data_IF_116194139001
#
_entry.id   IF_116194139001
#
_cell.length_a   1.000
_cell.length_b   1.000
_cell.length_c   1.000
_cell.angle_alpha   90.00
_cell.angle_beta   90.00
_cell.angle_gamma   90.00
#
_symmetry.space_group_name_H-M   'P 1'
#
loop_
_entity.id
_entity.type
_entity.pdbx_description
1 polymer ?
#
# COMPACT_ATOMS: atom_id res chain seq x y z
N UNK A 1 -7.09 35.13 -7.28
CA UNK A 1 -8.19 34.65 -8.29
C UNK A 1 -7.28 33.57 -9.52
N UNK A 2 -7.29 33.74 -10.27
CA UNK A 2 -6.87 33.17 -11.38
C UNK A 2 -5.56 31.64 -10.98
N UNK A 3 -4.94 32.25 -10.04
CA UNK A 3 -3.84 31.05 -9.52
C UNK A 3 -4.58 30.21 -8.60
N UNK A 4 -6.06 29.83 -7.87
CA UNK A 4 -6.84 28.89 -7.75
C UNK A 4 -6.82 27.59 -8.96
N UNK A 5 -7.32 28.08 -10.20
CA UNK A 5 -8.26 27.53 -11.34
C UNK A 5 -6.61 27.17 -11.88
N UNK A 6 -5.31 28.07 -12.15
CA UNK A 6 -3.99 27.55 -13.04
C UNK A 6 -3.76 26.31 -12.14
N UNK A 7 -3.73 26.26 -10.95
CA UNK A 7 -2.76 25.44 -9.32
C UNK A 7 -3.65 24.09 -9.61
N UNK A 8 -5.13 24.30 -9.87
CA UNK A 8 -5.75 22.87 -10.06
C UNK A 8 -5.63 22.10 -11.66
N UNK A 9 -5.51 22.85 -12.60
CA UNK A 9 -5.58 23.02 -14.08
C UNK A 9 -4.30 21.89 -14.22
N UNK A 10 -2.95 22.68 -13.41
CA UNK A 10 -1.73 22.26 -13.47
C UNK A 10 -1.44 20.69 -12.70
N UNK A 11 -2.38 20.52 -11.70
CA UNK A 11 -2.28 18.81 -11.02
C UNK A 11 -3.06 17.99 -11.92
N UNK A 12 -4.11 18.52 -12.47
CA UNK A 12 -4.77 17.66 -13.87
C UNK A 12 -3.88 17.24 -15.37
N UNK A 13 -3.11 18.10 -15.39
CA UNK A 13 -2.29 18.31 -16.51
C UNK A 13 -1.24 16.89 -17.05
N UNK A 14 -1.36 16.10 -16.80
CA UNK A 14 -1.00 14.50 -16.77
C UNK A 14 0.45 15.10 -17.12
N UNK A 15 0.76 15.71 -18.87
CA UNK A 15 1.32 15.89 -19.54
C UNK A 15 2.48 16.90 -18.78
N UNK A 16 2.45 17.76 -17.81
CA UNK A 16 3.05 18.81 -17.11
C UNK A 16 4.54 18.27 -17.13
N UNK A 17 4.99 19.45 -18.17
CA UNK A 17 6.69 19.34 -18.06
C UNK A 17 7.30 19.07 -16.71
N UNK A 18 7.02 20.02 -15.59
CA UNK A 18 7.22 19.63 -14.30
C UNK A 18 7.35 18.22 -14.06
N UNK A 19 6.39 17.51 -14.07
CA UNK A 19 5.98 16.53 -13.45
C UNK A 19 6.27 14.92 -14.12
N UNK A 20 6.83 15.24 -15.33
CA UNK A 20 6.87 14.39 -15.98
C UNK A 20 8.31 13.05 -15.43
N UNK A 21 9.08 13.53 -14.82
CA UNK A 21 10.09 11.89 -14.50
C UNK A 21 9.42 11.20 -13.51
N UNK A 22 9.40 9.97 -13.49
CA UNK A 22 9.10 8.77 -13.13
C UNK A 22 9.81 8.33 -12.22
N UNK A 23 9.91 8.31 -10.59
CA UNK A 23 10.37 7.23 -9.97
C UNK A 23 11.18 5.95 -10.29
N UNK A 24 12.37 5.56 -10.51
CA UNK A 24 12.21 4.37 -10.88
C UNK A 24 11.88 2.82 -9.92
N UNK A 25 12.52 3.48 -8.77
CA UNK A 25 12.46 2.45 -7.20
C UNK A 25 10.40 2.85 -6.86
N UNK A 26 9.74 3.82 -7.55
CA UNK A 26 8.50 3.59 -7.27
C UNK A 26 8.29 4.48 -5.96
N UNK A 27 9.21 4.95 -5.47
CA UNK A 27 9.08 6.30 -4.74
C UNK A 27 7.87 7.15 -4.66
N UNK A 28 7.44 8.51 -3.86
CA UNK A 28 6.81 9.14 -3.46
C UNK A 28 7.02 10.39 -4.96
N UNK A 29 5.80 10.70 -5.86
CA UNK A 29 6.16 11.75 -6.96
C UNK A 29 6.21 12.99 -6.70
N UNK A 30 6.81 14.01 -6.90
CA UNK A 30 7.11 15.14 -6.63
C UNK A 30 5.41 16.22 -7.13
N UNK A 31 4.47 16.02 -7.88
CA UNK A 31 3.45 16.05 -7.91
C UNK A 31 2.60 16.28 -6.68
N UNK A 32 2.81 14.58 -6.11
CA UNK A 32 1.84 14.58 -4.35
C UNK A 32 2.65 15.17 -3.82
N UNK A 33 3.64 15.89 -3.58
CA UNK A 33 4.76 16.78 -2.67
C UNK A 33 4.33 18.07 -2.97
N UNK A 34 4.63 18.52 -3.57
CA UNK A 34 4.04 19.46 -4.04
C UNK A 34 2.31 20.06 -4.09
N UNK A 35 2.06 19.21 -4.27
CA UNK A 35 0.18 19.49 -4.38
C UNK A 35 0.00 19.35 -2.90
N UNK A 36 0.65 18.40 -1.69
CA UNK A 36 -0.28 18.51 -0.79
C UNK A 36 0.52 19.86 0.42
N UNK A 37 1.97 20.33 -0.42
CA UNK A 37 2.66 21.75 0.52
C UNK A 37 2.14 22.64 0.10
N UNK A 38 1.40 22.92 -1.10
CA UNK A 38 0.50 23.84 -1.42
C UNK A 38 -0.86 23.65 -0.90
N UNK A 39 -1.66 23.09 -0.46
CA UNK A 39 -2.68 22.85 0.43
C UNK A 39 -2.61 23.03 2.10
N UNK A 40 -1.37 22.68 2.13
CA UNK A 40 -0.82 22.81 3.86
C UNK A 40 -0.24 24.01 3.46
N UNK A 41 0.04 25.05 2.81
CA UNK A 41 0.24 26.63 2.83
C UNK A 41 -0.95 27.20 2.59
N UNK A 42 -2.12 26.68 2.00
CA UNK A 42 -3.83 27.16 2.12
C UNK A 42 -3.96 27.61 3.54
N UNK A 43 -4.10 26.05 4.03
CA UNK A 43 -4.61 26.17 5.53
C UNK A 43 -3.83 26.97 6.66
N UNK A 44 -2.13 27.39 6.19
CA UNK A 44 -1.93 28.68 7.05
C UNK A 44 -2.98 30.13 6.74
N UNK A 45 -3.70 30.28 5.94
CA UNK A 45 -4.19 31.58 5.65
C UNK A 45 -6.04 30.64 5.21
N UNK A 46 -6.40 29.81 5.97
CA UNK A 46 -7.66 29.38 5.64
C UNK A 46 -8.95 30.65 5.29
N UNK A 47 -9.11 31.65 6.44
CA UNK A 47 -10.14 32.63 6.51
C UNK A 47 -10.21 33.17 5.24
N UNK A 48 -8.92 33.70 4.78
CA UNK A 48 -8.90 34.46 3.69
C UNK A 48 -8.96 33.40 2.23
N UNK A 49 -8.66 32.39 2.41
CA UNK A 49 -8.77 31.69 1.36
C UNK A 49 -10.60 31.58 0.83
N UNK A 50 -10.69 31.12 2.13
CA UNK A 50 -12.25 30.70 2.19
C UNK A 50 -12.90 31.52 1.09
N UNK A 51 -12.59 33.29 1.94
CA UNK A 51 -13.32 34.29 1.29
C UNK A 51 -13.09 34.93 -0.45
N UNK A 52 -11.51 34.12 -1.14
CA UNK A 52 -11.56 34.42 -2.12
C UNK A 52 -12.42 33.53 -2.77
N UNK A 53 -12.38 32.00 -2.18
CA UNK A 53 -13.14 31.19 -3.25
C UNK A 53 -14.63 31.26 -3.06
N UNK A 54 -14.76 31.49 -1.85
CA UNK A 54 -16.33 32.59 -2.43
C UNK A 54 -16.67 33.23 -3.29
N UNK A 55 -15.93 34.38 -3.64
CA UNK A 55 -15.74 35.30 -4.75
C UNK A 55 -15.59 34.59 -5.62
N UNK A 56 -14.75 33.46 -6.04
CA UNK A 56 -14.99 32.80 -7.38
C UNK A 56 -16.07 32.28 -7.29
N UNK A 57 -16.85 31.44 -6.26
CA UNK A 57 -17.96 30.97 -6.81
C UNK A 57 -17.79 29.15 -6.52
N UNK A 58 -18.59 28.57 -6.03
CA UNK A 58 -18.16 26.74 -5.93
C UNK A 58 -18.12 26.29 -7.06
N UNK A 59 -17.15 25.54 -7.18
CA UNK A 59 -16.67 25.04 -8.71
C UNK A 59 -16.33 25.72 -9.83
N UNK A 60 -16.52 27.35 -9.61
CA UNK A 60 -15.93 27.77 -10.72
C UNK A 60 -14.94 27.47 -10.73
N UNK A 61 -13.97 27.23 -10.14
CA UNK A 61 -12.23 27.08 -10.54
C UNK A 61 -12.08 25.80 -11.46
N UNK A 62 -12.80 25.06 -11.79
CA UNK A 62 -13.42 23.96 -12.59
C UNK A 62 -13.80 24.32 -14.11
N UNK A 63 -14.05 25.58 -14.16
CA UNK A 63 -14.22 26.43 -15.95
C UNK A 63 -13.14 27.70 -16.23
N UNK A 64 -12.29 27.49 -16.54
CA UNK A 64 -11.14 28.20 -17.14
C UNK A 64 -11.93 29.21 -17.85
N UNK A 65 -13.17 29.18 -18.42
CA UNK A 65 -13.32 30.04 -19.52
C UNK A 65 -14.80 31.20 -18.84
N UNK A 66 -15.23 30.43 -17.27
CA UNK A 66 -16.59 30.99 -16.71
C UNK A 66 -16.24 32.71 -16.70
N UNK A 67 -16.21 33.58 -17.40
CA UNK A 67 -16.16 34.54 -17.02
C UNK A 67 -16.89 34.95 -16.87
N UNK A 68 -17.61 35.62 -14.98
CA UNK A 68 -18.19 36.53 -14.75
C UNK A 68 -19.79 36.20 -14.90
N UNK A 69 -20.42 35.18 -15.45
CA UNK A 69 -21.74 35.49 -16.53
C UNK A 69 -22.88 34.04 -16.09
N UNK A 70 -22.02 33.17 -15.24
CA UNK A 70 -23.12 32.12 -14.77
C UNK A 70 -23.72 32.73 -13.76
N UNK A 71 -24.84 32.07 -13.42
CA UNK A 71 -25.94 32.81 -11.91
C UNK A 71 -25.17 32.31 -11.27
N UNK A 72 -24.91 33.03 -9.92
CA UNK A 72 -24.20 32.74 -8.64
C UNK A 72 -25.19 31.28 -7.99
N UNK A 73 -24.92 30.49 -8.10
CA UNK A 73 -25.14 29.24 -7.21
C UNK A 73 -25.57 29.75 -5.93
N UNK A 74 -27.47 30.02 -5.54
CA UNK A 74 -27.93 30.50 -4.50
C UNK A 74 -26.83 29.92 -3.36
N UNK A 75 -26.71 31.62 -2.59
CA UNK A 75 -25.58 31.26 -1.73
C UNK A 75 -26.10 29.85 -0.42
N UNK A 76 -25.73 28.88 -0.88
CA UNK A 76 -26.22 27.71 0.36
C UNK A 76 -25.60 28.60 1.47
N UNK A 77 -26.59 28.38 2.51
CA UNK A 77 -26.20 29.04 4.08
C UNK A 77 -24.60 28.44 4.76
N UNK A 78 -24.36 27.33 3.46
CA UNK A 78 -23.00 26.64 4.40
C UNK A 78 -22.12 26.96 3.43
N UNK A 79 -21.02 27.63 3.95
CA UNK A 79 -19.44 27.78 3.31
C UNK A 79 -18.64 26.80 3.47
N UNK A 80 -19.03 26.17 2.00
CA UNK A 80 -18.35 24.74 1.78
C UNK A 80 -17.25 25.10 0.41
N UNK A 81 -17.19 26.28 -0.03
CA UNK A 81 -16.03 26.56 -0.78
C UNK A 81 -14.70 25.94 -0.66
N UNK A 82 -13.68 25.78 0.34
CA UNK A 82 -12.80 25.38 0.02
C UNK A 82 -12.84 23.42 0.21
N UNK A 83 -13.79 23.43 1.05
CA UNK A 83 -13.98 22.00 0.88
C UNK A 83 -13.62 21.14 -0.40
N UNK A 84 -15.13 21.94 -0.66
CA UNK A 84 -14.93 21.21 -2.23
C UNK A 84 -13.79 21.66 -3.18
N UNK A 85 -13.24 22.81 -2.96
CA UNK A 85 -11.82 23.01 -3.57
C UNK A 85 -10.74 22.07 -3.52
N UNK A 86 -10.89 21.45 -2.10
CA UNK A 86 -10.04 20.34 -1.85
C UNK A 86 -9.66 18.97 -2.18
N UNK A 87 -11.52 18.87 -2.36
CA UNK A 87 -11.81 17.63 -2.75
C UNK A 87 -11.33 17.76 -4.60
N UNK A 88 -11.59 18.52 -5.22
CA UNK A 88 -11.21 18.46 -6.10
C UNK A 88 -10.47 18.40 -6.82
N UNK A 89 -8.90 18.87 -5.74
CA UNK A 89 -7.79 18.74 -5.99
C UNK A 89 -6.87 17.48 -5.45
N UNK A 90 -7.81 17.12 -4.63
CA UNK A 90 -7.59 15.66 -4.29
C UNK A 90 -7.89 14.68 -5.47
N UNK A 91 -9.13 14.58 -6.01
CA UNK A 91 -9.30 13.50 -7.03
C UNK A 91 -8.66 13.86 -8.15
N UNK A 92 -8.13 15.30 -8.52
CA UNK A 92 -7.08 15.69 -9.68
C UNK A 92 -5.57 14.99 -9.29
N UNK A 93 -5.09 15.08 -8.53
CA UNK A 93 -4.15 14.57 -7.68
C UNK A 93 -4.05 13.01 -7.64
N UNK A 94 -5.10 12.49 -7.51
CA UNK A 94 -5.12 10.79 -7.48
C UNK A 94 -5.29 10.61 -8.75
N UNK A 95 -6.06 10.95 -9.57
CA UNK A 95 -6.46 10.08 -10.99
C UNK A 95 -5.33 10.72 -11.51
N UNK A 96 -4.31 11.85 -11.95
CA UNK A 96 -2.96 11.92 -12.55
C UNK A 96 -2.25 10.78 -11.57
N UNK A 97 -2.16 10.65 -10.57
CA UNK A 97 -1.08 9.49 -9.90
C UNK A 97 -1.35 8.25 -10.72
N UNK A 98 -2.88 7.80 -10.76
CA UNK A 98 -3.29 6.14 -11.25
C UNK A 98 -2.67 6.35 -12.99
N UNK A 99 -2.67 7.54 -13.58
CA UNK A 99 -2.62 8.01 -14.72
C UNK A 99 -0.88 7.66 -14.84
N UNK A 100 0.12 8.22 -14.25
CA UNK A 100 1.22 7.97 -14.02
C UNK A 100 2.07 6.77 -13.27
N UNK A 101 1.19 5.90 -12.59
CA UNK A 101 1.25 4.42 -12.76
C UNK A 101 1.38 3.27 -13.44
N UNK A 102 0.74 3.44 -14.45
CA UNK A 102 0.71 3.20 -15.92
C UNK A 102 1.84 2.88 -16.65
N UNK A 103 2.94 3.99 -16.14
CA UNK A 103 3.98 3.94 -16.98
C UNK A 103 4.84 3.04 -16.41
N UNK A 104 4.60 2.48 -14.96
CA UNK A 104 4.82 0.62 -14.51
C UNK A 104 4.02 -0.44 -15.30
N UNK A 105 4.63 -1.36 -15.51
CA UNK A 105 3.87 -2.62 -16.17
C UNK A 105 2.33 -2.76 -15.40
N UNK A 106 1.21 -3.27 -15.73
CA UNK A 106 0.36 -3.25 -15.21
C UNK A 106 0.20 -4.76 -14.38
N UNK A 107 0.42 -4.90 -13.03
CA UNK A 107 0.40 -6.06 -11.81
C UNK A 107 2.14 -6.20 -11.56
N UNK A 108 2.60 -5.74 -11.87
CA UNK A 108 3.66 -5.54 -11.72
C UNK A 108 4.03 -4.71 -10.06
N UNK A 109 4.85 -5.54 -9.16
CA UNK A 109 4.71 -5.02 -7.38
C UNK A 109 4.78 -3.79 -7.82
N UNK A 110 5.85 -3.14 -8.58
CA UNK A 110 6.46 -1.47 -8.21
C UNK A 110 5.30 -0.35 -8.85
N UNK A 111 4.34 -0.81 -9.87
CA UNK A 111 2.90 -0.08 -9.80
C UNK A 111 2.35 0.09 -8.57
N UNK A 112 2.22 -1.11 -7.59
CA UNK A 112 1.42 -0.98 -6.27
C UNK A 112 2.66 -0.24 -5.27
N UNK A 113 3.28 -0.60 -5.31
CA UNK A 113 4.77 0.62 -4.39
C UNK A 113 4.41 2.00 -4.42
N UNK A 114 4.12 1.78 -6.23
CA UNK A 114 4.36 3.83 -6.13
C UNK A 114 2.95 4.07 -5.92
N UNK A 115 1.70 3.29 -5.95
CA UNK A 115 0.94 3.90 -5.63
C UNK A 115 0.62 3.76 -4.57
N UNK A 116 0.88 2.76 -3.38
CA UNK A 116 1.03 2.37 -1.94
C UNK A 116 1.83 4.29 -1.05
N UNK A 117 2.92 4.35 -1.39
CA UNK A 117 3.65 5.54 -1.18
C UNK A 117 2.60 6.71 -1.60
N UNK A 118 2.24 6.88 -2.80
CA UNK A 118 1.60 8.32 -2.70
C UNK A 118 0.54 8.58 -1.64
N UNK A 119 -0.37 6.85 -2.16
CA UNK A 119 -1.66 7.18 -0.97
C UNK A 119 -1.57 7.35 0.14
N UNK A 120 -0.47 6.53 0.76
CA UNK A 120 -0.21 7.07 2.26
C UNK A 120 0.37 8.34 2.58
N UNK A 121 1.70 8.78 1.57
CA UNK A 121 1.99 10.43 1.63
C UNK A 121 0.75 11.05 1.60
N UNK A 122 0.03 10.84 1.05
CA UNK A 122 -1.72 11.86 0.91
C UNK A 122 -2.19 11.98 2.40
N UNK A 123 -2.71 10.17 3.12
CA UNK A 123 -3.37 10.22 3.47
C UNK A 123 -2.72 10.69 4.64
N UNK A 124 -1.54 10.57 5.18
CA UNK A 124 -0.61 11.10 6.29
C UNK A 124 -0.44 12.67 6.38
N UNK A 125 -0.12 13.24 4.93
CA UNK A 125 -0.47 14.56 5.05
C UNK A 125 -1.51 15.52 5.35
N UNK A 126 -2.58 14.72 5.10
CA UNK A 126 -4.16 15.52 5.37
C UNK A 126 -3.94 15.14 6.90
N UNK A 127 -3.73 14.27 7.41
CA UNK A 127 -4.49 13.89 8.80
C UNK A 127 -3.26 14.71 9.94
N UNK A 128 -2.11 14.92 8.95
CA UNK A 128 -0.99 15.52 10.06
C UNK A 128 -0.73 17.01 9.86
N UNK A 129 -1.89 17.42 8.93
CA UNK A 129 -1.62 19.12 8.89
C UNK A 129 -3.10 19.54 9.75
N UNK A 130 -3.00 20.41 10.74
CA UNK A 130 -3.57 20.87 11.49
C UNK A 130 -4.98 21.67 10.63
N UNK A 131 -6.29 21.05 11.18
CA UNK A 131 -7.77 21.40 10.44
C UNK A 131 -7.61 20.94 9.07
N UNK A 132 -7.16 20.24 8.33
CA UNK A 132 -6.87 19.86 6.98
C UNK A 132 -7.99 18.54 6.71
N UNK A 133 -8.04 17.18 7.43
CA UNK A 133 -8.83 16.57 7.25
C UNK A 133 -10.37 16.89 7.65
N UNK A 134 -10.51 18.04 8.87
CA UNK A 134 -11.87 18.64 8.71
C UNK A 134 -12.49 19.10 7.82
N UNK A 135 -12.04 19.87 7.26
CA UNK A 135 -12.07 21.18 5.91
C UNK A 135 -12.44 19.96 5.07
N UNK A 136 -11.58 19.10 4.95
CA UNK A 136 -11.83 17.83 3.88
C UNK A 136 -13.12 17.38 3.89
N UNK A 137 -13.52 16.62 4.48
CA UNK A 137 -14.47 15.79 5.11
C UNK A 137 -15.74 16.72 5.30
N UNK A 138 -15.45 17.93 6.06
CA UNK A 138 -16.67 18.84 6.13
C UNK A 138 -17.42 18.77 7.58
N UNK A 139 -17.92 19.77 8.02
CA UNK A 139 -18.98 19.56 9.14
C UNK A 139 -19.79 18.40 9.32
N UNK A 140 -20.19 17.75 8.15
CA UNK A 140 -21.21 16.47 8.48
C UNK A 140 -20.60 15.56 8.63
N UNK A 141 -19.22 15.50 8.53
CA UNK A 141 -18.76 14.01 9.35
C UNK A 141 -18.26 13.72 10.39
N UNK A 142 -18.24 14.64 11.49
CA UNK A 142 -18.56 14.74 12.77
C UNK A 142 -19.79 14.86 13.35
N UNK A 143 -20.94 14.76 12.46
CA UNK A 143 -22.35 14.81 13.00
C UNK A 143 -22.62 13.41 12.59
N UNK A 144 -22.04 12.79 12.06
CA UNK A 144 -22.72 11.09 11.96
C UNK A 144 -21.45 10.09 12.01
N UNK A 145 -20.66 10.10 12.97
CA UNK A 145 -19.73 9.26 13.63
C UNK A 145 -19.94 7.97 12.71
N UNK A 146 -21.19 7.32 12.42
CA UNK A 146 -21.45 6.13 11.57
C UNK A 146 -21.80 6.28 9.97
N UNK A 147 -21.24 7.26 9.56
CA UNK A 147 -21.17 7.96 8.30
C UNK A 147 -20.19 6.65 7.25
N UNK A 148 -20.37 5.70 6.54
CA UNK A 148 -19.70 4.94 6.03
C UNK A 148 -18.18 5.94 5.69
N UNK A 149 -17.29 5.65 5.77
CA UNK A 149 -15.92 5.88 5.58
C UNK A 149 -15.73 6.31 4.16
N UNK A 150 -16.68 4.98 3.29
CA UNK A 150 -17.12 5.48 1.79
C UNK A 150 -17.61 6.86 0.79
N UNK A 151 -18.43 7.63 2.06
CA UNK A 151 -19.16 8.46 1.87
C UNK A 151 -18.31 9.88 2.11
N UNK A 152 -17.42 9.89 2.90
CA UNK A 152 -16.49 10.66 3.18
C UNK A 152 -15.47 11.46 1.75
N UNK A 153 -15.47 12.54 1.16
CA UNK A 153 -14.29 13.14 0.38
C UNK A 153 -12.84 12.09 0.29
N UNK A 154 -12.25 12.17 1.54
CA UNK A 154 -11.16 11.82 2.01
C UNK A 154 -11.02 9.97 1.16
N UNK A 155 -12.19 9.53 1.29
CA UNK A 155 -12.43 8.42 0.52
C UNK A 155 -11.71 7.70 -0.51
N UNK A 156 -11.17 8.82 -1.52
CA UNK A 156 -11.12 9.03 -2.86
C UNK A 156 -9.43 8.37 -2.69
N UNK A 157 -8.36 8.51 -1.44
CA UNK A 157 -6.97 7.83 -1.29
C UNK A 157 -7.30 6.99 -0.54
N UNK A 158 -8.00 7.17 1.00
CA UNK A 158 -8.02 5.75 1.46
C UNK A 158 -8.63 4.44 0.98
N UNK A 159 -9.34 4.32 0.25
CA UNK A 159 -9.58 2.96 -0.17
C UNK A 159 -9.22 2.67 -1.59
N UNK A 160 -8.06 3.48 -2.47
CA UNK A 160 -7.30 2.75 -3.23
C UNK A 160 -6.06 2.71 -2.30
N UNK A 161 -5.52 3.08 -1.04
CA UNK A 161 -4.97 2.66 -0.24
C UNK A 161 -4.96 1.66 0.36
N UNK A 162 -5.74 0.77 0.86
CA UNK A 162 -6.43 0.33 1.75
C UNK A 162 -6.30 -1.28 0.29
N UNK A 163 -6.91 -1.09 -0.95
CA UNK A 163 -7.18 -1.94 -1.68
C UNK A 163 -5.81 -1.97 -2.17
N UNK A 164 -4.66 -1.29 -2.46
CA UNK A 164 -3.02 -1.71 -2.32
C UNK A 164 -2.64 -2.33 -1.58
N UNK A 165 -2.63 -2.14 -0.70
CA UNK A 165 -2.13 -2.70 1.17
C UNK A 165 -2.72 -4.18 0.35
N UNK A 166 -3.80 -4.48 0.13
CA UNK A 166 -4.59 -5.84 -0.21
C UNK A 166 -3.57 -6.49 -1.15
N UNK A 167 -3.45 -6.03 -2.32
CA UNK A 167 -2.91 -6.16 -3.58
C UNK A 167 -1.57 -6.50 -3.18
N UNK A 168 -0.76 -5.64 -2.45
CA UNK A 168 0.47 -5.86 -2.43
C UNK A 168 0.86 -7.13 -1.61
N UNK A 169 0.02 -7.55 -0.69
CA UNK A 169 0.05 -8.93 0.91
C UNK A 169 -0.06 -10.18 -0.54
N UNK A 170 -0.70 -9.98 -1.55
CA UNK A 170 -1.20 -11.43 -2.48
C UNK A 170 -0.04 -11.71 -3.18
N UNK A 171 0.75 -10.30 -2.94
CA UNK A 171 2.09 -10.98 -3.90
C UNK A 171 2.78 -12.27 -2.92
N UNK A 172 2.38 -12.64 -1.47
CA UNK A 172 3.31 -13.84 -0.99
C UNK A 172 2.42 -14.59 -0.56
N UNK A 173 0.91 -14.86 -1.05
CA UNK A 173 -0.22 -15.90 -1.24
C UNK A 173 0.90 -17.04 -1.74
N UNK A 174 1.13 -17.49 -2.84
CA UNK A 174 1.90 -18.37 -3.10
C UNK A 174 2.58 -18.68 -2.76
N UNK A 175 3.59 -17.85 -1.96
CA UNK A 175 5.10 -18.51 -0.74
C UNK A 175 4.12 -19.13 -0.06
N UNK A 176 2.95 -18.64 0.64
CA UNK A 176 2.66 -19.26 1.56
C UNK A 176 1.33 -20.60 1.14
N UNK A 177 1.37 -20.92 0.36
CA UNK A 177 0.36 -21.89 -0.15
C UNK A 177 1.73 -23.03 -0.51
N UNK A 178 2.81 -23.12 -0.62
CA UNK A 178 3.35 -23.97 -1.18
C UNK A 178 3.82 -24.68 0.54
N UNK A 179 3.99 -23.76 1.59
CA UNK A 179 4.18 -23.91 2.83
C UNK A 179 3.03 -24.67 3.83
N UNK A 180 1.75 -24.72 3.07
CA UNK A 180 0.42 -24.99 3.72
C UNK A 180 0.54 -26.42 3.37
N UNK A 181 0.56 -27.58 4.54
CA UNK A 181 0.84 -28.00 4.97
C UNK A 181 -0.51 -29.54 5.41
N UNK A 182 -0.84 -30.77 4.80
CA UNK A 182 -1.26 -31.23 5.05
C UNK A 182 -0.96 -32.49 6.11
N UNK A 183 -1.64 -32.64 7.36
CA UNK A 183 -1.54 -33.77 8.30
C UNK A 183 -2.16 -35.34 7.42
N UNK A 184 -0.82 -35.98 7.47
CA UNK A 184 -1.20 -36.90 6.67
C UNK A 184 -2.30 -38.01 7.67
N UNK A 185 -3.06 -38.77 7.59
CA UNK A 185 -3.51 -39.48 8.75
C UNK A 185 -3.77 -41.24 8.05
N UNK A 186 -3.25 -41.99 8.68
CA UNK A 186 -3.22 -43.84 8.52
C UNK A 186 -3.41 -44.21 9.90
N UNK A 187 -4.53 -45.29 9.28
CA UNK A 187 -5.13 -46.17 10.35
C UNK A 187 -6.05 -45.47 11.36
N UNK A 188 -6.53 -44.13 11.19
CA UNK A 188 -6.97 -43.04 12.65
C UNK A 188 -5.47 -42.75 13.18
N UNK A 189 -4.34 -42.86 12.96
CA UNK A 189 -3.33 -41.84 13.77
C UNK A 189 -3.06 -40.68 12.69
N UNK A 190 -1.92 -40.00 13.21
CA UNK A 190 -1.02 -39.20 12.56
C UNK A 190 0.18 -40.22 12.10
N UNK A 191 0.58 -40.07 10.69
CA UNK A 191 1.62 -40.97 9.69
C UNK A 191 2.99 -40.30 9.75
N UNK A 192 3.90 -40.84 11.03
CA UNK A 192 5.20 -40.27 11.34
C UNK A 192 6.23 -40.37 10.20
N UNK A 193 5.88 -41.25 9.11
CA UNK A 193 7.21 -41.88 8.11
C UNK A 193 6.42 -41.55 7.03
N UNK A 194 6.88 -40.18 6.32
CA UNK A 194 6.44 -40.45 4.70
C UNK A 194 6.88 -41.29 3.68
N UNK A 195 6.14 -41.86 2.68
CA UNK A 195 6.19 -42.38 1.78
C UNK A 195 7.10 -41.48 0.41
N UNK A 196 7.29 -42.59 -0.60
CA UNK A 196 7.93 -41.87 -1.57
C UNK A 196 6.96 -40.45 -2.05
N UNK A 197 6.22 -40.91 -2.13
CA UNK A 197 5.09 -39.31 -3.21
C UNK A 197 5.10 -38.44 -2.16
N UNK A 198 5.03 -38.20 -1.08
CA UNK A 198 4.93 -37.96 0.19
C UNK A 198 6.29 -36.72 0.05
N UNK A 199 7.07 -37.73 0.67
CA UNK A 199 8.94 -36.65 0.38
C UNK A 199 8.94 -36.42 -0.60
N UNK A 200 8.66 -36.76 -2.21
CA UNK A 200 8.76 -35.79 -3.19
C UNK A 200 7.99 -34.40 -3.26
N UNK A 201 6.57 -34.15 -2.79
CA UNK A 201 5.75 -33.17 -2.53
C UNK A 201 6.38 -32.39 -1.35
N UNK A 202 7.17 -33.43 -0.41
CA UNK A 202 7.98 -32.01 0.45
C UNK A 202 8.86 -31.21 -0.30
N UNK A 203 9.61 -31.86 -1.06
CA UNK A 203 10.55 -31.47 -1.74
C UNK A 203 10.62 -30.43 -2.93
N UNK A 204 9.32 -30.89 -3.52
CA UNK A 204 9.00 -29.55 -4.36
C UNK A 204 8.73 -28.52 -3.58
N UNK A 205 7.88 -28.62 -2.82
CA UNK A 205 7.31 -27.50 -1.87
C UNK A 205 7.95 -26.43 -1.31
N UNK A 206 9.33 -26.91 -0.92
CA UNK A 206 10.83 -26.32 -0.61
C UNK A 206 11.68 -25.38 -1.77
N UNK A 207 11.28 -26.48 -2.99
CA UNK A 207 11.97 -25.85 -4.31
C UNK A 207 11.31 -24.73 -4.60
N UNK A 208 9.86 -24.83 -4.85
CA UNK A 208 8.86 -23.86 -5.15
C UNK A 208 8.84 -22.54 -4.45
N UNK A 209 8.67 -22.56 -3.37
CA UNK A 209 8.80 -22.00 -2.30
C UNK A 209 10.83 -20.90 -2.17
N UNK A 210 11.61 -21.76 -2.50
CA UNK A 210 12.74 -20.86 -2.57
C UNK A 210 12.94 -19.73 -4.15
N UNK A 211 12.12 -20.93 -5.15
CA UNK A 211 12.25 -20.00 -6.38
C UNK A 211 11.18 -18.79 -6.43
N UNK A 212 10.01 -18.42 -5.42
CA UNK A 212 9.21 -17.20 -5.54
C UNK A 212 9.61 -16.55 -4.49
N UNK A 213 10.14 -16.65 -3.46
CA UNK A 213 10.88 -15.85 -2.57
C UNK A 213 12.02 -15.11 -3.58
N UNK A 214 12.88 -15.66 -3.83
CA UNK A 214 13.99 -15.78 -4.66
C UNK A 214 14.03 -14.33 -5.83
N UNK A 215 12.57 -14.93 -6.44
CA UNK A 215 12.03 -13.61 -7.57
C UNK A 215 11.81 -12.67 -7.15
N UNK A 216 10.77 -12.86 -5.81
CA UNK A 216 10.49 -11.45 -4.86
C UNK A 216 11.38 -10.67 -4.47
N UNK A 217 12.75 -11.47 -3.85
CA UNK A 217 13.88 -10.62 -3.66
C UNK A 217 14.26 -10.20 -4.40
N UNK A 218 14.52 -10.47 -5.49
CA UNK A 218 15.71 -10.11 -6.69
C UNK A 218 14.68 -8.75 -6.84
N UNK A 219 13.54 -8.73 -7.10
CA UNK A 219 12.91 -7.46 -7.66
C UNK A 219 12.69 -6.50 -6.69
N UNK A 220 11.64 -6.71 -5.15
CA UNK A 220 11.53 -6.15 -4.61
C UNK A 220 12.74 -5.16 -3.40
N UNK A 221 13.86 -5.79 -3.28
CA UNK A 221 14.84 -4.87 -2.55
C UNK A 221 15.37 -3.97 -3.52
N UNK A 222 15.05 -3.98 -4.81
CA UNK A 222 15.26 -2.35 -5.89
C UNK A 222 14.18 -1.18 -5.32
N UNK A 223 13.35 -1.42 -4.63
CA UNK A 223 12.20 -0.52 -5.24
C UNK A 223 12.77 0.03 -2.74
N UNK A 224 11.43 1.33 -3.44
CA UNK A 224 12.07 2.40 -1.95
C UNK A 224 10.24 2.64 -1.15
N UNK A 225 9.89 2.27 0.05
CA UNK A 225 9.24 2.89 0.92
C UNK A 225 9.94 3.79 1.93
N UNK A 226 9.86 5.06 1.53
CA UNK A 226 10.67 5.93 2.50
C UNK A 226 9.75 5.96 3.75
N UNK A 227 8.13 6.05 3.97
CA UNK A 227 7.67 6.05 5.46
C UNK A 227 7.97 4.24 6.28
N UNK A 228 8.20 4.98 7.26
CA UNK A 228 8.62 3.73 8.11
C UNK A 228 7.03 2.78 8.70
N UNK A 229 6.05 3.66 9.13
CA UNK A 229 4.83 2.98 9.47
C UNK A 229 3.99 2.45 7.76
N UNK A 230 4.24 3.12 6.98
CA UNK A 230 3.47 2.31 5.66
C UNK A 230 4.55 1.08 5.47
N UNK A 231 5.96 1.12 5.13
CA UNK A 231 6.76 -0.20 5.29
C UNK A 231 6.73 -1.08 6.05
N UNK A 232 5.99 -0.84 7.60
CA UNK A 232 5.60 -2.21 8.60
C UNK A 232 4.03 -2.59 7.90
N UNK A 233 3.34 -2.15 7.92
CA UNK A 233 1.78 -2.12 7.58
C UNK A 233 2.08 -3.13 5.89
N UNK A 234 2.87 -3.15 5.22
CA UNK A 234 3.07 -3.53 3.53
C UNK A 234 4.15 -5.01 3.64
N UNK A 235 4.86 -5.05 5.51
CA UNK A 235 5.30 -6.08 5.83
C UNK A 235 4.74 -6.88 6.70
N UNK A 236 3.98 -6.71 7.08
CA UNK A 236 2.82 -7.10 8.10
C UNK A 236 3.18 -8.82 7.94
N UNK A 237 2.37 -9.01 6.46
CA UNK A 237 1.87 -10.41 6.89
C UNK A 237 2.97 -11.55 6.04
N UNK A 238 4.45 -10.52 6.01
CA UNK A 238 5.52 -11.58 5.60
C UNK A 238 5.71 -11.74 7.44
N UNK A 239 6.04 -10.60 8.34
CA UNK A 239 6.51 -11.13 9.67
C UNK A 239 5.09 -11.99 10.58
N UNK A 240 3.86 -11.72 10.06
CA UNK A 240 2.99 -12.15 10.92
C UNK A 240 2.61 -14.16 10.80
N UNK A 241 2.81 -14.25 9.22
CA UNK A 241 1.83 -15.15 8.33
C UNK A 241 2.89 -15.89 7.81
N UNK A 242 3.45 -15.68 6.97
CA UNK A 242 4.93 -16.25 6.14
C UNK A 242 5.80 -16.99 6.89
N UNK A 243 6.78 -16.18 7.76
CA UNK A 243 7.38 -16.43 8.85
C UNK A 243 7.34 -17.48 10.00
N UNK A 244 6.02 -17.38 10.26
CA UNK A 244 5.63 -18.16 11.57
C UNK A 244 5.09 -19.59 10.67
N UNK A 245 4.84 -19.38 9.19
CA UNK A 245 4.29 -20.90 8.10
C UNK A 245 5.57 -21.41 8.14
N UNK A 246 6.56 -20.43 7.46
CA UNK A 246 8.14 -21.34 7.20
C UNK A 246 8.38 -22.07 8.58
N UNK A 247 8.83 -21.50 9.50
CA UNK A 247 8.96 -22.10 10.53
C UNK A 247 8.91 -23.51 11.31
N UNK A 248 7.34 -23.67 11.27
CA UNK A 248 6.26 -24.68 11.44
C UNK A 248 6.70 -25.87 10.27
N UNK A 249 6.74 -25.14 9.26
CA UNK A 249 7.21 -25.63 7.76
C UNK A 249 8.36 -26.65 7.99
N UNK A 250 9.71 -25.44 8.24
CA UNK A 250 11.18 -26.36 8.22
C UNK A 250 10.88 -27.56 10.02
N UNK A 251 10.21 -27.19 10.93
CA UNK A 251 10.01 -27.81 12.05
C UNK A 251 9.44 -29.31 11.87
N UNK A 252 8.82 -28.90 11.15
CA UNK A 252 7.83 -30.60 10.74
C UNK A 252 8.82 -31.65 10.21
N UNK A 253 9.92 -31.17 9.51
CA UNK A 253 10.42 -31.97 8.14
C UNK A 253 12.21 -31.59 8.59
N UNK A 254 12.48 -31.05 9.09
CA UNK A 254 13.70 -30.98 9.61
C UNK A 254 13.97 -31.12 11.32
N UNK A 255 14.90 -31.86 12.09
CA UNK A 255 14.75 -31.95 13.32
C UNK A 255 16.08 -30.92 13.72
N UNK A 256 16.11 -30.05 14.70
CA UNK A 256 17.34 -29.55 15.23
C UNK A 256 18.03 -31.32 16.03
N UNK A 257 19.29 -30.98 15.26
CA UNK A 257 20.27 -31.78 16.22
C UNK A 257 19.80 -31.90 17.99
N UNK A 258 19.43 -32.96 18.38
CA UNK A 258 19.68 -33.40 19.44
C UNK A 258 18.99 -33.09 20.52
N UNK A 259 17.91 -33.23 21.60
CA UNK A 259 17.97 -33.76 22.42
C UNK A 259 16.35 -34.50 22.94
N UNK A 260 16.20 -35.65 23.08
CA UNK A 260 15.49 -36.66 23.45
C UNK A 260 14.99 -35.85 24.85
N UNK A 261 13.78 -35.31 24.99
CA UNK A 261 12.75 -35.00 25.60
C UNK A 261 11.72 -35.68 25.47
N UNK A 262 10.92 -36.04 27.43
CA UNK A 262 9.29 -36.29 26.60
C UNK A 262 8.86 -35.87 26.32
N UNK A 263 7.99 -35.52 25.07
CA UNK A 263 7.60 -34.82 24.32
C UNK A 263 7.40 -34.49 22.77
N UNK A 264 8.21 -35.76 22.27
CA UNK A 264 9.26 -36.01 20.97
C UNK A 264 8.24 -35.35 19.68
N UNK A 265 7.91 -34.38 19.26
CA UNK A 265 7.62 -34.07 17.70
C UNK A 265 8.26 -35.06 16.95
N UNK A 266 7.84 -36.16 16.52
CA UNK A 266 8.54 -36.89 15.38
C UNK A 266 8.89 -36.16 14.47
N UNK A 267 10.12 -35.76 14.00
CA UNK A 267 10.36 -35.34 12.88
C UNK A 267 10.30 -36.12 11.60
N UNK A 268 9.56 -35.58 10.44
CA UNK A 268 8.84 -36.38 9.20
C UNK A 268 10.21 -36.36 8.10
N UNK A 269 11.30 -37.17 8.38
CA UNK A 269 12.52 -36.96 7.54
C UNK A 269 12.10 -37.50 5.87
N UNK A 270 11.88 -36.36 4.89
CA UNK A 270 11.86 -36.07 3.97
C UNK A 270 13.44 -36.17 2.94
N UNK A 271 14.29 -36.38 3.19
CA UNK A 271 15.57 -36.48 2.34
C UNK A 271 16.62 -37.05 3.05
N UNK A 272 17.70 -37.59 2.72
CA UNK A 272 18.92 -37.20 3.14
C UNK A 272 20.27 -36.35 3.24
N UNK A 273 19.79 -35.72 2.05
CA UNK A 273 20.08 -34.62 1.62
C UNK A 273 19.68 -33.40 2.36
N UNK A 274 19.27 -32.72 2.93
CA UNK A 274 17.90 -31.87 3.42
C UNK A 274 18.88 -29.89 2.81
N UNK A 275 19.86 -30.19 3.11
CA UNK A 275 20.61 -28.92 2.80
C UNK A 275 20.30 -28.69 1.35
N UNK A 276 19.95 -29.31 0.39
CA UNK A 276 20.20 -29.14 -1.25
C UNK A 276 18.62 -28.08 -1.09
N UNK A 277 17.94 -28.50 -0.29
CA UNK A 277 16.63 -27.97 -0.44
C UNK A 277 16.07 -27.21 0.82
N UNK A 278 16.63 -26.79 2.12
CA UNK A 278 16.42 -25.52 2.96
C UNK A 278 17.52 -24.80 2.96
N UNK A 279 17.13 -23.87 2.05
CA UNK A 279 18.39 -22.64 1.82
C UNK A 279 18.28 -21.56 2.77
N UNK A 280 17.14 -21.44 3.26
CA UNK A 280 16.98 -20.51 4.50
C UNK A 280 16.05 -21.20 6.36
N UNK A 281 16.70 -20.37 6.71
CA UNK A 281 15.80 -20.52 7.95
C UNK A 281 14.68 -19.17 8.47
N UNK A 282 13.67 -19.03 9.59
CA UNK A 282 13.58 -18.07 9.59
C UNK A 282 13.89 -16.71 9.85
N UNK A 283 15.33 -16.74 10.84
CA UNK A 283 15.61 -15.69 10.65
C UNK A 283 16.23 -15.16 9.75
N UNK A 284 16.70 -15.69 8.61
CA UNK A 284 17.34 -15.49 7.56
C UNK A 284 15.93 -14.70 6.57
N UNK A 285 14.89 -15.33 6.35
CA UNK A 285 13.80 -14.71 5.82
C UNK A 285 13.27 -13.61 6.56
N UNK A 286 13.75 -13.28 7.80
CA UNK A 286 13.29 -12.18 8.56
C UNK A 286 14.22 -10.79 8.03
N UNK A 287 15.46 -11.03 8.52
CA UNK A 287 16.59 -10.22 8.02
C UNK A 287 16.60 -9.89 6.07
N UNK A 288 16.42 -10.89 5.83
CA UNK A 288 16.09 -10.49 4.17
C UNK A 288 14.85 -9.25 4.00
N UNK A 289 13.50 -9.88 4.54
CA UNK A 289 12.83 -8.93 4.50
C UNK A 289 12.31 -7.61 5.32
N UNK A 290 13.73 -7.69 6.15
CA UNK A 290 13.61 -6.60 6.61
C UNK A 290 14.39 -5.28 6.27
N UNK A 291 14.91 -5.78 5.07
CA UNK A 291 15.71 -4.78 3.73
C UNK A 291 15.35 -4.38 2.82
N UNK A 292 13.81 -4.96 3.07
CA UNK A 292 13.08 -4.89 1.48
C UNK A 292 12.54 -3.43 1.56
N UNK A 293 12.52 -2.17 0.70
CA UNK A 293 12.62 -1.00 0.69
C UNK A 293 13.01 -0.15 1.79
N UNK A 294 14.08 -0.40 1.65
CA UNK A 294 15.75 0.25 2.35
C UNK A 294 16.46 0.92 1.53
N UNK A 295 16.56 1.31 0.50
CA UNK A 295 16.87 2.16 -0.06
C UNK A 295 16.05 3.77 -0.16
N UNK A 296 17.06 4.59 0.60
CA UNK A 296 17.03 5.78 0.54
C UNK A 296 17.91 6.30 0.70
#
# INVERSE_FOLDING_TARGET
MRTFIDFISDVRNQNNPKYQAMPLDGTVHQLTSDTLNYMKRLMNYQPSVESILNLIGDGNWNTPDAGASQPRRPRSGRNTALQNYFADVLEALVQNIEAKSKFYKKGQVLTQIFLLNNYFYISKSVRTTPGLLEVINGPDANANANAPLNSLPSAVYERPLKQNVDLYQDNWKTCVEHLMDVTYVQDGGVQQVLNSNQRQMVKDKFKNFNHDFDELWKTQKQYSIPDVELRAMVLKDVHQILIPMYDKFLAKYVSSTGSGGPGGGTTMEFTKNAQKYIRYDGSMIKDMANQFFTNT
#
